data_IF_594738951651
#
_entry.id   IF_594738951651
#
_cell.length_a   1.000
_cell.length_b   1.000
_cell.length_c   1.000
_cell.angle_alpha   90.00
_cell.angle_beta   90.00
_cell.angle_gamma   90.00
#
_symmetry.space_group_name_H-M   'P 1'
#
loop_
_entity.id
_entity.type
_entity.pdbx_description
1 polymer ?
#
# COMPACT_ATOMS: atom_id res chain seq x y z
N UNK A 1 -1.79 -26.90 31.25
CA UNK A 1 -2.18 -26.98 29.82
C UNK A 1 -2.92 -26.15 29.25
N UNK A 2 -3.72 -24.90 29.13
CA UNK A 2 -4.65 -24.85 28.32
C UNK A 2 -5.09 -25.55 26.96
N UNK A 3 -5.72 -25.93 26.70
CA UNK A 3 -6.81 -26.32 25.55
C UNK A 3 -6.43 -25.77 24.26
N UNK A 4 -5.73 -25.72 23.34
CA UNK A 4 -5.88 -24.89 22.35
C UNK A 4 -7.18 -24.80 21.69
N UNK A 5 -7.82 -23.61 21.74
CA UNK A 5 -9.10 -23.72 21.09
C UNK A 5 -8.91 -23.75 19.82
N UNK A 6 -9.65 -24.75 19.32
CA UNK A 6 -10.05 -25.25 18.05
C UNK A 6 -10.42 -23.95 17.04
N UNK A 7 -9.48 -23.27 15.81
CA UNK A 7 -9.03 -22.28 15.33
C UNK A 7 -10.35 -22.15 14.51
N UNK A 8 -11.07 -20.70 14.75
CA UNK A 8 -12.25 -20.42 13.84
C UNK A 8 -11.61 -20.83 12.26
N UNK A 9 -13.19 -21.77 11.40
CA UNK A 9 -12.90 -22.33 10.30
C UNK A 9 -13.08 -20.84 9.46
N UNK A 10 -12.11 -20.35 9.39
CA UNK A 10 -11.86 -18.54 8.38
C UNK A 10 -12.11 -19.45 6.33
N UNK A 11 -11.79 -20.51 6.75
CA UNK A 11 -11.32 -20.85 4.84
C UNK A 11 -13.11 -21.78 4.78
N UNK A 12 -13.97 -21.71 5.67
CA UNK A 12 -14.72 -22.42 5.31
C UNK A 12 -16.18 -21.79 4.55
N UNK A 13 -15.91 -21.56 3.49
CA UNK A 13 -16.98 -21.63 2.29
C UNK A 13 -18.37 -22.18 2.66
N UNK A 14 -18.75 -21.80 2.98
CA UNK A 14 -20.11 -23.18 3.23
C UNK A 14 -21.00 -23.07 1.86
N UNK A 15 -21.58 -24.19 1.67
CA UNK A 15 -22.60 -23.97 0.14
C UNK A 15 -23.96 -23.30 0.48
N UNK A 16 -24.03 -22.48 1.72
CA UNK A 16 -25.30 -21.55 1.88
C UNK A 16 -24.50 -20.36 1.35
N UNK A 17 -23.09 -20.03 1.37
CA UNK A 17 -23.21 -19.04 1.68
C UNK A 17 -22.44 -18.45 -0.31
N UNK A 18 -22.06 -20.04 -0.86
CA UNK A 18 -21.55 -19.97 -2.52
C UNK A 18 -23.19 -19.55 -2.74
N UNK A 19 -24.45 -20.55 -3.03
CA UNK A 19 -25.51 -20.20 -2.81
C UNK A 19 -26.35 -18.65 -2.81
N UNK A 20 -26.06 -18.21 -1.70
CA UNK A 20 -26.33 -16.48 -1.38
C UNK A 20 -25.96 -16.06 -2.46
N UNK A 21 -24.52 -15.87 -2.61
CA UNK A 21 -23.24 -15.44 -4.04
C UNK A 21 -23.83 -15.32 -5.10
N UNK A 22 -24.19 -16.95 -5.59
CA UNK A 22 -25.02 -16.89 -7.37
C UNK A 22 -25.93 -16.30 -7.06
N UNK A 23 -26.98 -16.07 -6.07
CA UNK A 23 -28.18 -15.76 -6.15
C UNK A 23 -28.76 -14.24 -6.12
N UNK A 24 -27.50 -13.20 -5.45
CA UNK A 24 -27.28 -12.35 -5.52
C UNK A 24 -26.91 -11.61 -6.57
N UNK A 25 -25.90 -12.52 -7.74
CA UNK A 25 -25.29 -12.39 -9.00
C UNK A 25 -26.83 -12.04 -10.07
N UNK A 26 -27.47 -13.47 -9.68
CA UNK A 26 -28.38 -13.21 -10.72
C UNK A 26 -29.62 -12.27 -10.75
N UNK A 27 -29.90 -11.19 -9.48
CA UNK A 27 -30.89 -10.56 -9.44
C UNK A 27 -30.90 -9.22 -10.36
N UNK A 28 -32.09 -9.53 -10.83
CA UNK A 28 -32.57 -8.20 -12.01
C UNK A 28 -32.33 -6.45 -10.82
N UNK A 29 -32.02 -5.38 -11.50
CA UNK A 29 -32.28 -4.20 -10.72
C UNK A 29 -32.93 -3.79 -9.70
N UNK A 30 -34.46 -4.27 -10.77
CA UNK A 30 -35.71 -3.66 -9.96
C UNK A 30 -36.03 -4.57 -8.37
N UNK A 31 -35.46 -6.12 -8.73
CA UNK A 31 -35.37 -6.94 -7.39
C UNK A 31 -33.95 -6.08 -6.35
N UNK A 32 -33.12 -5.63 -6.79
CA UNK A 32 -32.55 -5.06 -6.12
C UNK A 32 -32.66 -3.91 -5.47
N UNK A 33 -33.54 -2.87 -6.11
CA UNK A 33 -33.79 -1.57 -6.17
C UNK A 33 -35.04 -2.17 -4.95
N UNK A 34 -35.58 -2.75 -4.85
CA UNK A 34 -37.15 -3.45 -3.79
C UNK A 34 -36.59 -3.98 -2.71
N UNK A 35 -35.29 -5.04 -2.93
CA UNK A 35 -34.54 -4.93 -1.57
C UNK A 35 -33.88 -4.38 -1.03
N UNK A 36 -33.43 -2.89 -1.40
CA UNK A 36 -32.97 -2.12 -0.71
C UNK A 36 -34.09 -1.32 0.04
N UNK A 37 -35.17 -0.63 -0.70
CA UNK A 37 -35.79 -0.20 0.15
C UNK A 37 -36.67 -0.78 1.06
N UNK A 38 -36.76 -1.95 1.10
CA UNK A 38 -37.18 -2.58 2.05
C UNK A 38 -35.91 -2.88 3.02
N UNK A 39 -35.00 -3.09 3.16
CA UNK A 39 -33.80 -2.83 3.96
C UNK A 39 -33.75 -1.19 4.71
N UNK A 40 -34.07 -0.34 4.07
CA UNK A 40 -34.28 0.67 4.64
C UNK A 40 -35.27 0.89 5.12
N UNK A 41 -36.11 0.37 4.99
CA UNK A 41 -37.74 0.49 5.53
C UNK A 41 -37.36 -0.35 7.33
N UNK A 42 -36.91 -1.48 7.09
CA UNK A 42 -36.57 -2.08 8.20
C UNK A 42 -35.66 -1.88 9.29
N UNK A 43 -34.16 -0.81 8.42
CA UNK A 43 -33.35 -0.14 9.24
C UNK A 43 -33.79 0.97 10.11
N UNK A 44 -34.80 1.83 9.32
CA UNK A 44 -35.68 2.66 9.97
C UNK A 44 -36.78 2.89 11.11
N UNK A 45 -37.59 1.66 11.22
CA UNK A 45 -38.34 0.93 12.16
C UNK A 45 -37.26 0.45 13.27
N UNK A 46 -35.95 -0.20 13.06
CA UNK A 46 -35.48 -0.54 14.09
C UNK A 46 -34.23 0.63 15.03
N UNK A 47 -34.52 1.90 14.44
CA UNK A 47 -34.07 2.94 14.54
C UNK A 47 -34.81 3.51 15.72
N UNK A 48 -36.21 3.61 14.97
CA UNK A 48 -37.16 4.28 16.48
C UNK A 48 -37.81 3.68 17.35
N UNK A 49 -37.29 2.23 16.95
CA UNK A 49 -37.66 1.42 18.43
C UNK A 49 -36.72 1.58 18.97
N UNK A 50 -35.53 2.35 19.18
CA UNK A 50 -34.20 1.70 19.80
C UNK A 50 -33.92 3.03 20.86
N UNK A 51 -33.51 2.37 22.11
CA UNK A 51 -33.65 2.95 23.10
C UNK A 51 -32.01 3.88 23.00
N UNK A 52 -32.34 5.19 23.75
CA UNK A 52 -31.46 6.00 24.06
C UNK A 52 -29.88 5.84 24.27
N UNK A 53 -30.12 5.42 25.09
CA UNK A 53 -28.51 4.58 25.65
C UNK A 53 -27.97 3.28 24.58
N UNK A 54 -28.83 2.72 24.28
CA UNK A 54 -28.22 2.12 22.77
C UNK A 54 -27.49 2.83 21.82
N UNK A 55 -28.40 3.92 21.49
CA UNK A 55 -27.91 4.66 20.65
C UNK A 55 -26.61 5.74 20.46
N UNK A 56 -26.36 5.91 21.91
CA UNK A 56 -25.37 6.45 21.93
C UNK A 56 -23.89 5.69 21.87
N UNK A 57 -24.32 4.53 22.97
CA UNK A 57 -23.53 3.49 22.54
C UNK A 57 -22.77 3.15 21.07
N UNK A 58 -23.63 2.92 20.51
CA UNK A 58 -23.57 3.06 18.76
C UNK A 58 -22.83 3.49 18.36
N UNK A 59 -23.06 5.26 18.52
CA UNK A 59 -22.48 6.35 18.39
C UNK A 59 -20.87 7.12 18.63
N UNK A 60 -20.71 6.29 19.83
CA UNK A 60 -19.48 6.15 20.39
C UNK A 60 -18.58 5.21 19.98
N UNK A 61 -19.65 3.49 19.63
CA UNK A 61 -18.38 2.60 18.77
C UNK A 61 -17.72 3.31 17.42
N UNK A 62 -19.05 3.83 17.01
CA UNK A 62 -18.53 4.74 15.40
C UNK A 62 -17.58 5.68 15.38
N UNK A 63 -17.51 6.91 16.39
CA UNK A 63 -16.64 7.19 16.81
C UNK A 63 -15.45 6.67 16.75
N UNK A 64 -14.96 5.70 17.17
CA UNK A 64 -13.84 5.26 18.00
C UNK A 64 -13.23 4.47 16.49
N UNK A 65 -14.23 3.79 16.05
CA UNK A 65 -13.82 3.01 14.79
C UNK A 65 -13.40 3.89 13.57
N UNK A 66 -14.21 5.22 13.52
CA UNK A 66 -13.41 6.06 12.64
C UNK A 66 -12.23 6.68 13.15
N UNK A 67 -12.19 6.97 13.98
CA UNK A 67 -10.76 7.53 15.10
C UNK A 67 -9.73 6.52 14.53
N UNK A 68 -9.94 5.02 14.50
CA UNK A 68 -8.75 4.04 14.48
C UNK A 68 -8.61 4.10 13.28
N UNK A 69 -9.65 4.04 11.95
CA UNK A 69 -9.44 3.77 10.46
C UNK A 69 -8.25 5.17 10.26
N UNK A 70 -8.77 6.12 11.01
CA UNK A 70 -8.11 7.90 10.40
C UNK A 70 -6.52 7.77 10.88
N UNK A 71 -6.12 7.07 12.05
CA UNK A 71 -5.04 6.82 12.87
C UNK A 71 -4.25 5.85 11.70
N UNK A 72 -4.56 4.88 11.35
CA UNK A 72 -4.46 3.76 10.42
C UNK A 72 -3.90 4.42 9.63
N UNK A 73 -4.78 5.06 8.71
CA UNK A 73 -4.21 5.65 7.17
C UNK A 73 -3.40 6.47 7.16
N UNK A 74 -2.92 7.72 8.25
CA UNK A 74 -1.98 8.40 8.79
C UNK A 74 -0.58 8.09 8.95
N UNK A 75 -0.43 6.84 9.83
CA UNK A 75 0.17 6.02 10.43
C UNK A 75 1.46 5.39 9.15
N UNK A 76 0.20 4.74 8.24
CA UNK A 76 0.76 4.47 6.68
C UNK A 76 1.42 5.27 5.61
N UNK A 77 0.56 6.61 5.59
CA UNK A 77 1.35 7.70 5.20
C UNK A 77 2.83 8.08 6.01
N UNK A 78 2.72 8.35 7.11
CA UNK A 78 3.79 8.57 7.58
C UNK A 78 5.12 7.36 7.75
N UNK A 79 4.82 6.46 7.55
CA UNK A 79 5.82 5.46 7.00
C UNK A 79 6.27 5.25 5.89
N UNK A 80 5.41 5.21 4.97
CA UNK A 80 5.41 5.74 3.53
C UNK A 80 6.59 7.01 3.28
N UNK A 81 6.15 7.66 3.53
CA UNK A 81 7.04 9.31 3.77
C UNK A 81 8.34 8.82 4.10
N UNK A 82 8.26 8.38 5.36
CA UNK A 82 9.87 8.16 6.28
C UNK A 82 10.75 7.45 5.27
N UNK A 83 10.48 6.35 4.98
CA UNK A 83 10.94 5.11 3.59
C UNK A 83 11.37 6.25 2.45
N UNK A 84 10.50 6.73 1.95
CA UNK A 84 11.03 7.84 0.59
C UNK A 84 11.75 8.78 1.07
N UNK A 85 11.98 9.59 2.38
CA UNK A 85 13.49 10.17 3.18
C UNK A 85 14.47 9.16 3.24
N UNK A 86 14.05 8.31 3.42
CA UNK A 86 15.59 7.56 4.04
C UNK A 86 16.19 6.73 2.79
N UNK A 87 15.26 6.69 1.76
CA UNK A 87 16.21 6.64 0.18
C UNK A 87 16.86 7.82 0.17
N UNK A 88 16.27 9.10 0.00
CA UNK A 88 16.66 9.99 -0.90
C UNK A 88 17.74 10.25 0.08
N UNK A 89 17.65 10.62 1.17
CA UNK A 89 18.67 10.31 2.15
C UNK A 89 20.23 9.49 2.12
N UNK A 90 19.85 8.36 1.84
CA UNK A 90 20.56 7.62 1.43
C UNK A 90 21.70 8.18 0.15
N UNK A 91 20.81 8.02 -0.67
CA UNK A 91 21.01 8.31 -1.92
C UNK A 91 21.75 10.49 -2.07
N UNK A 92 21.89 10.90 -1.28
CA UNK A 92 22.18 12.09 -1.56
C UNK A 92 23.30 12.20 -0.37
N UNK A 93 23.46 11.61 0.37
CA UNK A 93 24.62 10.67 1.46
C UNK A 93 25.86 10.51 0.55
N UNK A 94 26.91 11.38 -0.39
CA UNK A 94 27.81 11.57 -0.65
C UNK A 94 29.11 10.46 -0.55
N UNK A 95 28.52 9.22 -0.25
CA UNK A 95 29.58 7.89 -0.01
C UNK A 95 28.65 6.95 -0.81
N UNK A 96 29.04 7.46 -2.52
CA UNK A 96 28.96 5.84 -3.32
C UNK A 96 29.91 4.92 -2.96
N UNK A 97 30.98 5.12 -2.11
CA UNK A 97 32.08 3.79 -1.77
C UNK A 97 31.47 2.75 -1.81
N UNK A 98 29.86 3.05 -1.02
CA UNK A 98 29.44 1.94 -0.21
C UNK A 98 28.41 0.99 -1.64
N UNK A 99 27.73 2.12 -2.54
CA UNK A 99 27.01 1.86 -3.57
C UNK A 99 27.49 1.21 -4.82
N UNK A 100 29.14 1.35 -4.91
CA UNK A 100 29.78 1.10 -6.07
C UNK A 100 29.53 -0.67 -6.70
N UNK A 101 29.54 -1.64 -5.16
CA UNK A 101 29.36 -2.63 -5.63
C UNK A 101 27.70 -3.13 -5.61
N UNK A 102 26.66 -2.81 -5.28
CA UNK A 102 25.52 -2.86 -5.21
C UNK A 102 24.72 -2.10 -6.24
N UNK A 103 24.68 -2.40 -7.82
CA UNK A 103 23.56 -1.61 -8.69
C UNK A 103 22.47 -1.49 -8.58
N UNK A 104 21.53 -0.67 -7.85
CA UNK A 104 20.02 -0.16 -7.64
C UNK A 104 19.68 0.14 -9.08
N UNK A 105 19.01 -0.58 -10.30
CA UNK A 105 18.90 0.36 -11.77
C UNK A 105 17.43 1.21 -11.53
N UNK A 106 16.85 0.96 -9.90
CA UNK A 106 15.61 2.16 -9.84
C UNK A 106 16.16 3.94 -9.04
N UNK A 107 17.60 3.42 -9.03
CA UNK A 107 18.33 4.91 -8.69
C UNK A 107 18.87 5.43 -10.17
N UNK A 108 18.31 7.06 -10.40
CA UNK A 108 18.69 7.63 -11.38
C UNK A 108 20.49 8.26 -11.01
N UNK A 109 21.04 7.18 -11.11
CA UNK A 109 22.84 7.65 -10.69
C UNK A 109 23.04 8.82 -11.60
N UNK A 110 23.78 9.33 -13.35
CA UNK A 110 23.49 9.84 -13.97
C UNK A 110 23.15 11.47 -13.76
N UNK A 111 22.04 11.26 -12.85
CA UNK A 111 21.23 12.68 -12.89
C UNK A 111 22.33 13.39 -11.36
N UNK A 112 23.08 12.07 -10.46
CA UNK A 112 23.93 12.54 -8.84
C UNK A 112 25.04 13.32 -9.34
N UNK A 113 25.09 14.66 -8.43
CA UNK A 113 25.89 15.98 -8.43
C UNK A 113 27.32 15.21 -8.70
N UNK A 114 27.79 14.02 -7.69
CA UNK A 114 29.15 13.01 -7.46
C UNK A 114 29.25 12.54 -8.99
N UNK A 115 28.42 11.99 -9.57
CA UNK A 115 28.38 11.40 -10.84
C UNK A 115 28.99 11.88 -12.00
N UNK A 116 30.05 11.84 -12.41
CA UNK A 116 30.37 12.85 -13.61
C UNK A 116 30.96 11.73 -14.66
N UNK A 117 29.76 11.35 -15.99
CA UNK A 117 30.33 10.96 -16.82
C UNK A 117 31.40 11.81 -17.58
N UNK A 118 32.13 11.65 -17.96
CA UNK A 118 33.19 12.14 -18.96
C UNK A 118 32.65 11.92 -20.59
N UNK A 119 33.47 12.82 -21.33
CA UNK A 119 33.59 12.62 -22.82
C UNK A 119 34.78 11.55 -23.22
N UNK A 120 33.77 10.66 -24.33
CA UNK A 120 35.37 9.53 -24.32
C UNK A 120 35.90 10.23 -25.47
N UNK A 121 36.23 10.89 -26.09
CA UNK A 121 36.92 11.93 -26.59
C UNK A 121 38.38 11.92 -26.83
N UNK A 122 39.18 11.47 -26.41
CA UNK A 122 40.74 10.90 -26.98
C UNK A 122 40.72 9.52 -27.22
N UNK A 123 41.50 9.70 -28.42
CA UNK A 123 41.75 8.64 -29.36
C UNK A 123 43.05 7.82 -28.82
N UNK A 124 42.76 6.41 -28.88
CA UNK A 124 44.32 5.80 -28.08
C UNK A 124 44.74 5.63 -29.41
N UNK A 125 46.25 6.30 -29.59
CA UNK A 125 47.35 5.97 -30.14
C UNK A 125 47.61 4.53 -30.82
N UNK A 126 47.26 3.57 -30.26
CA UNK A 126 47.82 2.15 -30.65
C UNK A 126 47.05 1.54 -31.15
N UNK A 127 45.24 1.87 -30.73
CA UNK A 127 44.18 0.73 -31.19
C UNK A 127 42.93 1.94 -31.93
N UNK A 128 42.87 2.74 -31.97
CA UNK A 128 41.71 3.70 -32.47
C UNK A 128 40.87 3.89 -31.78
N UNK A 129 40.93 3.38 -30.42
CA UNK A 129 39.60 2.89 -29.15
C UNK A 129 39.45 4.57 -28.80
N UNK A 130 38.10 5.24 -28.96
CA UNK A 130 37.88 6.65 -27.47
C UNK A 130 38.16 5.79 -26.17
N UNK A 131 38.71 6.76 -25.47
CA UNK A 131 38.77 6.74 -23.98
C UNK A 131 38.10 8.12 -23.23
N UNK A 132 37.93 8.09 -22.13
CA UNK A 132 37.92 9.06 -21.15
C UNK A 132 39.20 9.47 -20.68
N UNK A 133 39.31 11.19 -20.33
CA UNK A 133 40.21 11.89 -20.13
C UNK A 133 41.26 11.56 -18.74
N UNK A 134 40.95 10.85 -18.14
CA UNK A 134 41.02 10.68 -17.06
C UNK A 134 41.62 9.09 -16.34
N UNK A 135 41.43 7.85 -17.74
CA UNK A 135 41.05 6.66 -17.54
C UNK A 135 42.59 6.30 -17.21
N UNK A 136 43.74 5.47 -16.50
CA UNK A 136 44.73 5.10 -16.33
C UNK A 136 45.04 4.12 -17.43
N UNK A 137 45.70 4.52 -18.33
CA UNK A 137 45.96 3.29 -19.13
C UNK A 137 47.60 4.09 -19.59
N UNK A 138 48.87 3.18 -19.15
CA UNK A 138 50.35 3.20 -19.77
C UNK A 138 50.75 4.60 -19.96
#
# INVERSE_FOLDING_TARGET
>A
MPRKRKGADLSRSTSKARKLRNSRSERTEEQIQQQNTDARVRMTRLHQEEPEDTRDERNEVRRLEERQSRRFTVNRRRTNDQQRQQVHRAFISDSFLRLAFQYEPDIEYYAHSKVVIGAMDKECPHCHALKFKNEPGF
#
